data_IF_940406559377
#
_entry.id   IF_940406559377
#
_cell.length_a   1.000
_cell.length_b   1.000
_cell.length_c   1.000
_cell.angle_alpha   90.00
_cell.angle_beta   90.00
_cell.angle_gamma   90.00
#
_symmetry.space_group_name_H-M   'P 1'
#
loop_
_entity.id
_entity.type
_entity.pdbx_description
1 polymer ?
#
# COMPACT_ATOMS: atom_id res chain seq x y z
N UNK A 1 18.60 59.32 -36.84
CA UNK A 1 18.07 58.84 -35.87
C UNK A 1 18.44 57.08 -36.33
N UNK A 2 18.78 56.64 -35.28
CA UNK A 2 18.72 55.10 -35.71
C UNK A 2 18.08 54.49 -34.67
N UNK A 3 17.40 53.05 -35.11
CA UNK A 3 16.24 53.33 -34.58
C UNK A 3 17.07 52.03 -33.41
N UNK A 4 16.40 52.06 -32.23
CA UNK A 4 17.13 51.12 -31.12
C UNK A 4 16.47 49.94 -31.36
N UNK A 5 17.10 48.46 -31.62
CA UNK A 5 16.35 47.07 -31.65
C UNK A 5 15.59 47.25 -30.65
N UNK A 6 14.20 46.27 -31.28
CA UNK A 6 13.55 45.60 -30.46
C UNK A 6 13.79 44.66 -29.53
N UNK A 7 13.32 44.41 -28.18
CA UNK A 7 13.83 43.47 -26.81
C UNK A 7 13.91 41.86 -27.35
N UNK A 8 12.76 41.68 -27.94
CA UNK A 8 12.71 40.31 -28.52
C UNK A 8 14.08 39.59 -29.81
N UNK A 9 14.58 40.70 -30.12
CA UNK A 9 15.85 40.61 -30.85
C UNK A 9 17.40 40.42 -30.00
N UNK A 10 17.22 41.08 -28.85
CA UNK A 10 18.23 40.60 -27.65
C UNK A 10 18.14 39.05 -27.06
N UNK A 11 16.91 39.03 -26.52
CA UNK A 11 16.70 37.27 -26.69
C UNK A 11 16.85 36.65 -27.63
N UNK A 12 17.03 36.44 -28.93
CA UNK A 12 17.07 35.90 -29.82
C UNK A 12 18.73 35.94 -29.99
N UNK A 13 19.14 36.65 -29.83
CA UNK A 13 20.96 36.60 -29.86
C UNK A 13 21.73 35.85 -28.87
N UNK A 14 20.69 36.29 -27.36
CA UNK A 14 21.54 35.81 -26.40
C UNK A 14 21.00 34.17 -26.17
N UNK A 15 20.24 33.69 -26.56
CA UNK A 15 19.63 32.39 -26.68
C UNK A 15 20.62 31.49 -27.68
N UNK A 16 20.96 32.14 -28.91
CA UNK A 16 21.95 31.64 -30.03
C UNK A 16 23.38 31.49 -29.64
N UNK A 17 23.66 32.47 -28.22
CA UNK A 17 25.38 31.96 -27.77
C UNK A 17 25.28 31.43 -26.56
N UNK A 18 24.62 30.89 -26.11
CA UNK A 18 24.75 29.46 -25.19
C UNK A 18 24.83 28.31 -26.23
N UNK A 19 25.91 27.88 -27.05
CA UNK A 19 26.12 26.43 -26.99
C UNK A 19 27.56 26.34 -26.61
N UNK A 20 27.50 25.43 -25.86
CA UNK A 20 28.97 24.90 -25.07
C UNK A 20 30.15 24.64 -26.06
N UNK A 21 30.59 25.52 -25.72
CA UNK A 21 32.19 25.14 -26.82
C UNK A 21 32.73 23.60 -26.46
N UNK A 22 33.62 23.45 -27.54
CA UNK A 22 33.98 21.90 -27.91
C UNK A 22 34.80 22.14 -26.77
N UNK A 23 35.80 22.57 -26.05
CA UNK A 23 36.38 22.76 -24.41
C UNK A 23 35.83 22.74 -23.39
N UNK A 24 34.53 23.49 -23.31
CA UNK A 24 33.74 23.31 -22.08
C UNK A 24 33.30 21.74 -22.12
N UNK A 25 32.10 20.98 -23.02
CA UNK A 25 31.91 20.02 -23.44
C UNK A 25 33.14 19.23 -22.98
N UNK A 26 34.04 19.16 -23.56
CA UNK A 26 35.55 18.73 -23.02
C UNK A 26 35.46 18.28 -22.06
N UNK A 27 35.98 19.42 -21.19
CA UNK A 27 35.93 19.66 -19.57
C UNK A 27 34.56 19.30 -19.13
N UNK A 28 33.32 18.88 -19.27
CA UNK A 28 32.46 19.01 -17.99
C UNK A 28 32.44 17.05 -18.85
N UNK A 29 32.85 16.51 -20.01
CA UNK A 29 32.70 14.98 -19.99
C UNK A 29 33.75 14.47 -18.95
N UNK A 30 34.61 15.14 -19.14
CA UNK A 30 36.03 15.01 -18.04
C UNK A 30 35.59 14.52 -16.66
N UNK A 31 35.32 15.72 -16.27
CA UNK A 31 34.72 16.33 -14.70
C UNK A 31 33.32 14.63 -14.57
N UNK A 32 32.80 14.51 -15.68
CA UNK A 32 31.88 13.33 -15.36
C UNK A 32 32.32 11.87 -15.46
N UNK A 33 33.67 11.98 -16.17
CA UNK A 33 33.93 11.02 -15.87
C UNK A 33 34.78 10.33 -14.61
N UNK A 34 35.09 11.48 -13.95
CA UNK A 34 35.61 11.30 -12.94
C UNK A 34 35.21 11.16 -11.60
N UNK A 35 34.03 11.58 -11.35
CA UNK A 35 32.56 11.98 -11.09
C UNK A 35 32.16 10.00 -11.03
N UNK A 36 32.38 9.66 -12.24
CA UNK A 36 31.61 7.88 -12.22
C UNK A 36 32.77 7.53 -11.26
N UNK A 37 34.19 7.72 -11.67
CA UNK A 37 35.07 7.07 -11.43
C UNK A 37 34.67 6.95 -9.59
N UNK A 38 34.74 8.02 -9.31
CA UNK A 38 34.24 8.00 -7.80
C UNK A 38 33.07 7.35 -7.04
N UNK A 39 32.15 6.66 -7.56
CA UNK A 39 30.93 6.12 -7.52
C UNK A 39 30.77 4.99 -8.43
N UNK A 40 31.51 3.78 -7.95
CA UNK A 40 31.12 2.77 -9.14
C UNK A 40 30.05 2.01 -8.59
N UNK A 41 29.09 1.96 -9.29
CA UNK A 41 27.83 1.46 -8.90
C UNK A 41 28.44 -0.06 -8.06
N UNK A 42 27.66 0.21 -6.89
CA UNK A 42 27.03 -1.17 -6.16
C UNK A 42 27.03 -2.21 -6.69
N UNK A 43 28.48 -3.13 -7.24
CA UNK A 43 27.75 -4.33 -7.88
C UNK A 43 26.84 -4.64 -7.65
N UNK A 44 26.46 -5.19 -9.12
CA UNK A 44 25.11 -5.70 -8.98
C UNK A 44 25.14 -7.33 -7.81
N UNK A 45 24.37 -7.24 -7.19
CA UNK A 45 24.03 -8.57 -6.47
C UNK A 45 23.47 -9.12 -7.54
N UNK A 46 24.82 -10.29 -7.95
CA UNK A 46 24.10 -11.55 -8.77
C UNK A 46 22.59 -11.45 -8.95
N UNK A 47 21.84 -11.31 -10.10
CA UNK A 47 20.73 -11.26 -10.35
C UNK A 47 20.27 -12.75 -9.89
N UNK A 48 19.01 -13.35 -8.72
CA UNK A 48 19.20 -14.64 -8.78
C UNK A 48 18.74 -15.17 -10.04
N UNK A 49 19.52 -16.33 -10.17
CA UNK A 49 19.73 -17.25 -11.48
C UNK A 49 18.23 -17.43 -12.35
N UNK A 50 17.36 -17.18 -12.13
CA UNK A 50 15.81 -16.85 -12.81
C UNK A 50 15.98 -15.60 -13.67
N UNK A 51 16.70 -14.56 -13.74
CA UNK A 51 16.86 -13.81 -14.99
C UNK A 51 18.02 -13.54 -15.69
N UNK A 52 18.49 -14.13 -15.37
CA UNK A 52 19.92 -14.95 -16.80
C UNK A 52 19.68 -15.85 -17.35
N UNK A 53 18.00 -16.36 -16.85
CA UNK A 53 17.39 -18.04 -18.06
C UNK A 53 16.71 -16.91 -18.92
N UNK A 54 15.82 -15.78 -18.13
CA UNK A 54 15.27 -14.84 -19.13
C UNK A 54 15.49 -14.61 -20.24
N UNK A 55 16.86 -13.74 -19.77
CA UNK A 55 17.63 -12.52 -20.98
C UNK A 55 18.22 -13.46 -21.79
N UNK A 56 18.20 -14.72 -21.90
CA UNK A 56 18.56 -15.83 -22.77
C UNK A 56 17.35 -15.68 -23.84
N UNK A 57 16.40 -16.24 -23.62
CA UNK A 57 15.05 -16.24 -23.96
C UNK A 57 14.71 -15.06 -24.71
N UNK A 58 14.89 -13.52 -24.19
CA UNK A 58 14.53 -12.70 -24.83
C UNK A 58 15.36 -12.58 -26.18
N UNK A 59 16.53 -12.46 -25.89
CA UNK A 59 17.44 -12.84 -27.44
C UNK A 59 16.87 -13.42 -28.32
N UNK A 60 16.61 -14.62 -28.07
CA UNK A 60 15.58 -15.47 -29.03
C UNK A 60 14.27 -15.19 -29.55
N UNK A 61 13.66 -14.35 -28.83
CA UNK A 61 12.55 -14.28 -29.23
C UNK A 61 13.00 -12.33 -30.38
N UNK A 62 13.81 -11.96 -30.16
CA UNK A 62 14.33 -10.40 -30.68
C UNK A 62 14.68 -10.74 -32.21
N UNK A 63 15.01 -12.07 -32.67
CA UNK A 63 15.39 -12.65 -34.06
C UNK A 63 14.07 -12.81 -34.90
N UNK A 64 13.18 -13.44 -34.45
CA UNK A 64 12.01 -13.94 -34.91
C UNK A 64 10.70 -13.19 -34.64
N UNK A 65 10.38 -12.42 -34.46
CA UNK A 65 9.06 -11.62 -34.10
C UNK A 65 8.68 -10.26 -34.81
N UNK A 66 8.23 -10.74 -36.31
CA UNK A 66 7.99 -9.63 -36.92
C UNK A 66 7.23 -8.08 -36.43
N UNK A 67 7.96 -7.49 -36.90
CA UNK A 67 7.58 -6.08 -36.65
C UNK A 67 6.21 -5.36 -36.15
N UNK A 68 5.38 -6.36 -37.00
CA UNK A 68 3.43 -6.17 -36.90
C UNK A 68 3.20 -6.73 -35.35
N UNK A 69 3.78 -7.77 -34.63
CA UNK A 69 3.35 -8.05 -33.33
C UNK A 69 4.04 -7.52 -32.30
N UNK A 70 5.08 -6.66 -32.24
CA UNK A 70 6.02 -5.36 -31.92
C UNK A 70 5.12 -4.41 -31.75
N UNK A 71 4.78 -3.49 -33.10
CA UNK A 71 3.27 -3.08 -33.26
C UNK A 71 1.98 -3.01 -32.75
N UNK A 72 1.75 -4.45 -32.55
CA UNK A 72 0.36 -4.52 -32.01
C UNK A 72 0.56 -4.11 -30.72
N UNK A 73 1.38 -4.95 -29.93
CA UNK A 73 1.96 -4.77 -28.64
C UNK A 73 2.45 -3.50 -28.41
N UNK A 74 2.36 -2.71 -28.97
CA UNK A 74 2.95 -1.01 -28.62
C UNK A 74 1.25 -0.64 -28.74
N UNK A 75 0.19 -1.10 -30.19
CA UNK A 75 -0.93 -0.26 -29.85
C UNK A 75 -2.18 -0.97 -28.66
N UNK A 76 -1.30 -1.97 -28.54
CA UNK A 76 -2.25 -2.45 -27.12
C UNK A 76 -1.88 -1.98 -25.79
N UNK A 77 -0.79 -1.59 -25.99
CA UNK A 77 -0.41 -1.01 -24.61
C UNK A 77 -0.86 0.52 -24.38
N UNK A 78 -0.67 1.24 -25.96
CA UNK A 78 -1.51 2.51 -25.90
C UNK A 78 -2.88 2.48 -25.31
N UNK A 79 -3.52 1.03 -26.22
CA UNK A 79 -5.10 1.29 -26.08
C UNK A 79 -5.57 1.11 -24.07
N UNK A 80 -4.60 0.80 -23.40
CA UNK A 80 -5.16 0.64 -21.59
C UNK A 80 -5.95 -0.45 -21.74
N UNK A 81 -6.11 -1.36 -22.75
CA UNK A 81 -6.52 -2.76 -22.78
C UNK A 81 -5.57 -3.71 -21.40
N UNK A 82 -4.15 -4.24 -22.06
CA UNK A 82 -3.49 -4.33 -21.75
C UNK A 82 -2.65 -3.76 -20.37
N UNK A 83 -3.06 -2.57 -19.98
CA UNK A 83 -3.22 -2.07 -18.46
C UNK A 83 -4.24 -2.90 -17.19
N UNK A 84 -5.24 -2.46 -17.95
CA UNK A 84 -6.43 -2.99 -17.20
C UNK A 84 -6.28 -4.73 -17.02
N UNK A 85 -6.13 -5.72 -17.68
CA UNK A 85 -6.28 -6.97 -17.75
C UNK A 85 -5.06 -6.98 -16.95
N UNK A 86 -4.01 -6.79 -17.19
CA UNK A 86 -2.60 -7.02 -16.15
C UNK A 86 -2.92 -6.70 -14.92
N UNK A 87 -3.76 -5.65 -14.28
CA UNK A 87 -4.73 -5.46 -13.26
C UNK A 87 -5.06 -6.44 -12.20
N UNK A 88 -5.80 -7.26 -12.73
CA UNK A 88 -6.29 -8.05 -11.70
C UNK A 88 -5.55 -9.39 -12.45
N UNK A 89 -4.44 -9.94 -12.90
CA UNK A 89 -3.86 -10.99 -12.69
C UNK A 89 -2.73 -11.16 -11.21
N UNK A 90 -2.98 -12.56 -10.85
CA UNK A 90 -2.05 -13.09 -10.02
C UNK A 90 -0.98 -13.41 -10.53
N UNK A 91 0.46 -13.89 -9.34
CA UNK A 91 1.18 -14.37 -9.61
C UNK A 91 1.27 -16.32 -10.58
N UNK A 92 2.24 -16.30 -11.76
CA UNK A 92 1.82 -17.66 -12.45
C UNK A 92 0.87 -16.92 -13.68
N UNK A 93 -0.06 -15.98 -13.64
CA UNK A 93 -0.63 -15.42 -15.08
C UNK A 93 0.25 -14.94 -15.87
N UNK A 94 -0.36 -15.09 -17.11
CA UNK A 94 0.82 -14.55 -18.50
C UNK A 94 0.86 -12.51 -18.49
N UNK A 95 0.10 -12.18 -17.90
CA UNK A 95 0.28 -10.23 -17.74
C UNK A 95 1.14 -9.68 -16.16
N UNK A 96 1.01 -11.19 -15.42
CA UNK A 96 1.30 -10.60 -14.12
C UNK A 96 2.62 -9.86 -13.89
N UNK A 97 3.76 -10.42 -14.67
CA UNK A 97 5.32 -9.63 -15.12
C UNK A 97 5.10 -8.35 -15.51
N UNK A 98 3.96 -8.01 -16.45
CA UNK A 98 3.61 -6.55 -17.05
C UNK A 98 3.40 -5.89 -15.47
N UNK A 99 2.26 -6.35 -14.82
CA UNK A 99 1.60 -5.74 -13.52
C UNK A 99 2.91 -5.28 -12.81
N UNK A 100 3.61 -6.01 -12.57
CA UNK A 100 4.97 -5.89 -11.14
C UNK A 100 5.99 -4.98 -12.08
N UNK A 101 6.80 -5.49 -13.11
CA UNK A 101 7.60 -5.05 -13.76
C UNK A 101 7.85 -3.30 -14.57
N UNK A 102 6.05 -3.12 -15.00
CA UNK A 102 6.21 -2.43 -15.99
C UNK A 102 5.37 -1.30 -15.20
N UNK A 103 3.76 -2.00 -15.00
CA UNK A 103 2.74 -0.47 -14.74
C UNK A 103 2.96 -0.15 -13.15
N UNK A 104 3.27 -1.04 -12.01
CA UNK A 104 3.19 -0.71 -10.25
C UNK A 104 4.73 0.27 -10.92
N UNK A 105 5.73 -0.13 -11.31
CA UNK A 105 7.26 1.55 -10.97
C UNK A 105 6.55 2.53 -11.84
N UNK A 106 5.63 2.32 -13.33
CA UNK A 106 5.20 3.47 -14.12
C UNK A 106 4.53 4.32 -13.25
N UNK A 107 3.91 3.80 -12.45
CA UNK A 107 2.72 4.60 -11.45
C UNK A 107 3.46 5.28 -10.07
N UNK A 108 4.29 4.31 -9.67
CA UNK A 108 5.29 4.81 -8.19
C UNK A 108 5.91 5.83 -9.05
N UNK A 109 6.91 5.78 -9.94
CA UNK A 109 7.65 6.85 -10.86
C UNK A 109 6.40 8.02 -11.12
N UNK A 110 5.35 7.94 -11.38
CA UNK A 110 4.46 9.04 -11.49
C UNK A 110 3.91 9.80 -10.09
N UNK A 111 4.09 9.11 -9.01
CA UNK A 111 3.65 10.01 -7.81
C UNK A 111 4.95 10.26 -6.82
N UNK A 112 4.96 12.11 -6.94
CA UNK A 112 5.48 12.72 -6.72
C UNK A 112 5.99 13.18 -5.35
N UNK A 113 5.09 13.18 -4.36
CA UNK A 113 4.70 13.31 -2.86
C UNK A 113 5.06 12.17 -2.16
N UNK A 114 6.49 12.49 -1.22
CA UNK A 114 6.82 11.15 -0.52
C UNK A 114 5.56 10.88 0.85
N UNK A 115 4.69 11.71 0.70
CA UNK A 115 3.61 10.94 1.58
C UNK A 115 2.10 9.90 0.40
N UNK A 116 2.69 10.92 -1.04
CA UNK A 116 1.37 9.89 -2.18
C UNK A 116 2.20 8.68 -1.92
N UNK A 117 3.65 8.49 -2.29
CA UNK A 117 4.50 7.45 -2.22
C UNK A 117 4.32 6.44 -1.01
N UNK A 118 4.10 7.09 0.17
CA UNK A 118 3.88 6.06 1.10
C UNK A 118 2.52 5.07 0.84
N UNK A 119 1.16 6.01 0.89
CA UNK A 119 0.22 5.77 0.85
C UNK A 119 0.60 4.95 -0.80
N UNK A 120 1.13 5.10 -1.52
CA UNK A 120 0.63 3.98 -2.77
C UNK A 120 1.68 2.61 -2.24
N UNK A 121 3.08 2.73 -1.56
CA UNK A 121 3.50 1.78 -1.31
C UNK A 121 2.56 0.35 -0.13
N UNK A 122 2.11 1.51 0.31
CA UNK A 122 0.57 0.40 0.98
C UNK A 122 -0.08 -0.63 0.55
N UNK A 123 -0.59 0.40 -0.46
CA UNK A 123 -1.82 -0.17 -1.25
C UNK A 123 -0.70 -1.61 -2.04
N UNK A 124 0.25 -1.37 -2.43
CA UNK A 124 1.21 -2.56 -3.04
C UNK A 124 1.46 -3.82 -2.02
N UNK A 125 1.31 -3.55 -0.86
CA UNK A 125 2.04 -3.76 0.55
C UNK A 125 0.67 -4.91 0.49
N UNK A 126 -0.41 -4.61 1.18
CA UNK A 126 -1.58 -4.86 0.54
C UNK A 126 -2.53 -5.41 0.24
N UNK A 127 -1.97 -5.53 -1.59
CA UNK A 127 -2.19 -5.69 -2.57
C UNK A 127 -1.45 -7.18 -2.68
N UNK A 128 -0.25 -7.63 -2.28
CA UNK A 128 0.55 -8.35 -1.97
C UNK A 128 -0.02 -9.84 -1.25
N UNK A 129 -0.88 -9.00 -0.07
CA UNK A 129 -1.78 -10.17 0.59
C UNK A 129 -2.79 -10.41 -0.23
N UNK A 130 -3.66 -9.86 -0.70
CA UNK A 130 -4.78 -9.99 -1.38
C UNK A 130 -4.44 -11.08 -2.23
N UNK A 131 -3.20 -10.94 -3.09
CA UNK A 131 -3.01 -11.57 -3.66
C UNK A 131 -2.42 -13.22 -3.65
N UNK A 132 -1.70 -13.23 -2.07
CA UNK A 132 -1.97 -14.48 -1.37
C UNK A 132 -3.00 -15.20 -0.98
N UNK A 133 -4.49 -14.25 -0.58
CA UNK A 133 -5.42 -14.98 -0.08
C UNK A 133 -6.37 -15.36 -0.67
N UNK A 134 -6.30 -14.72 -2.02
CA UNK A 134 -6.52 -15.50 -3.58
C UNK A 134 -5.85 -16.64 -4.24
N UNK A 135 -5.00 -16.88 -3.67
CA UNK A 135 -4.45 -17.88 -4.40
C UNK A 135 -4.36 -18.73 -3.45
N UNK A 136 -4.10 -18.42 -2.15
CA UNK A 136 -4.23 -19.49 -0.75
C UNK A 136 -6.11 -20.15 -0.84
N UNK A 137 -6.96 -19.46 -0.74
CA UNK A 137 -7.86 -19.83 -0.72
C UNK A 137 -8.48 -20.68 -2.47
N UNK A 138 -8.14 -20.74 -3.23
CA UNK A 138 -7.87 -21.41 -4.73
C UNK A 138 -6.74 -22.58 -4.41
N UNK A 139 -6.15 -22.84 -3.29
CA UNK A 139 -5.33 -23.79 -3.20
C UNK A 139 -3.86 -24.03 -4.34
N UNK A 140 -3.63 -22.50 -4.91
CA UNK A 140 -2.74 -22.55 -5.52
C UNK A 140 -1.46 -21.57 -5.19
N UNK A 141 -1.51 -21.61 -3.86
CA UNK A 141 -0.17 -21.06 -3.45
C UNK A 141 0.65 -21.77 -3.06
N UNK A 142 1.75 -21.91 -4.26
CA UNK A 142 2.78 -22.56 -4.20
C UNK A 142 3.86 -21.88 -3.22
N UNK A 143 4.88 -22.75 -2.34
CA UNK A 143 5.96 -22.15 -2.02
C UNK A 143 6.45 -20.73 -2.33
N UNK A 144 7.39 -21.32 -4.07
CA UNK A 144 7.68 -20.54 -4.58
C UNK A 144 7.01 -19.29 -5.14
N UNK A 145 5.25 -19.01 -4.94
CA UNK A 145 4.53 -18.21 -5.29
C UNK A 145 4.34 -17.28 -3.64
N UNK A 146 4.72 -17.65 -2.82
CA UNK A 146 4.40 -17.60 -1.24
C UNK A 146 5.57 -16.20 -1.36
N UNK A 147 6.72 -16.98 -1.45
CA UNK A 147 8.68 -16.43 -1.36
C UNK A 147 8.24 -15.02 -2.45
N UNK A 148 7.42 -14.92 -3.32
CA UNK A 148 7.53 -14.01 -4.36
C UNK A 148 6.69 -12.74 -3.95
N UNK A 149 5.61 -13.24 -3.32
CA UNK A 149 4.46 -12.14 -2.79
C UNK A 149 4.97 -11.79 -1.55
N UNK A 150 5.80 -12.39 -0.58
CA UNK A 150 6.47 -12.03 0.57
C UNK A 150 7.26 -11.07 0.29
N UNK A 151 8.19 -11.32 0.02
CA UNK A 151 9.49 -10.67 -0.88
C UNK A 151 8.40 -8.90 -1.60
N UNK A 152 7.61 -8.98 -2.37
CA UNK A 152 6.81 -7.87 -2.65
C UNK A 152 6.45 -7.34 -1.78
N UNK A 153 5.41 -7.94 -0.65
CA UNK A 153 5.29 -7.42 0.76
C UNK A 153 6.41 -6.48 1.80
N UNK A 154 7.27 -7.35 2.23
CA UNK A 154 8.25 -6.80 2.18
C UNK A 154 9.24 -5.12 2.05
N UNK A 155 8.91 -5.31 0.50
CA UNK A 155 9.76 -4.14 -0.39
C UNK A 155 8.59 -2.98 -0.15
N UNK A 156 7.55 -3.63 -0.25
CA UNK A 156 6.42 -2.13 -0.40
C UNK A 156 6.09 -1.90 0.88
N UNK A 157 6.18 -2.52 2.08
CA UNK A 157 5.99 -2.44 3.45
C UNK A 157 7.22 -1.46 3.73
N UNK A 158 8.46 -1.83 3.71
CA UNK A 158 9.60 -1.12 4.14
C UNK A 158 9.53 -0.11 3.28
N UNK A 159 9.32 0.05 1.74
CA UNK A 159 9.65 1.23 1.16
C UNK A 159 8.41 2.52 1.60
N UNK A 160 7.21 2.04 1.88
CA UNK A 160 6.24 2.93 2.39
C UNK A 160 6.56 3.52 3.72
N UNK A 161 7.27 2.82 4.74
CA UNK A 161 7.58 3.20 6.05
C UNK A 161 8.89 4.02 6.01
N UNK A 162 9.98 4.11 4.75
CA UNK A 162 11.01 4.87 3.96
C UNK A 162 10.13 6.80 3.85
N UNK A 163 9.05 6.11 3.01
CA UNK A 163 8.49 7.59 1.98
C UNK A 163 7.99 8.36 3.44
N UNK A 164 6.97 7.32 4.14
CA UNK A 164 6.81 8.69 5.58
C UNK A 164 7.63 9.42 6.56
N UNK A 165 8.38 8.69 6.44
CA UNK A 165 10.10 9.36 7.12
C UNK A 165 10.35 10.77 6.31
N UNK A 166 10.34 10.53 5.28
CA UNK A 166 10.56 11.16 4.14
C UNK A 166 9.53 12.34 3.71
N UNK A 167 8.12 12.15 4.22
CA UNK A 167 6.79 13.12 3.83
C UNK A 167 7.23 14.45 4.24
N UNK A 168 7.74 14.73 5.70
CA UNK A 168 7.71 15.79 5.97
C UNK A 168 6.23 15.80 7.00
N UNK A 169 5.52 15.01 7.10
CA UNK A 169 4.18 14.95 8.07
C UNK A 169 4.26 15.07 9.29
N UNK A 170 3.87 15.72 10.45
CA UNK A 170 3.66 15.81 11.91
C UNK A 170 3.86 14.09 12.17
N UNK A 171 4.15 14.29 13.52
CA UNK A 171 4.23 13.04 14.36
C UNK A 171 2.59 12.40 13.79
N UNK A 172 1.84 13.34 14.51
CA UNK A 172 0.40 12.88 14.57
C UNK A 172 0.24 12.15 13.31
N UNK A 173 0.27 12.95 12.31
CA UNK A 173 -0.29 12.26 10.96
C UNK A 173 0.32 11.16 10.46
N UNK A 174 1.65 11.07 10.76
CA UNK A 174 2.57 9.63 10.07
C UNK A 174 2.14 8.32 10.90
N UNK A 175 1.88 9.12 12.19
CA UNK A 175 1.42 7.83 13.41
C UNK A 175 -0.48 7.52 13.04
N UNK A 176 -0.85 8.29 12.91
CA UNK A 176 -2.97 7.78 12.29
C UNK A 176 -1.81 7.45 11.17
N UNK A 177 -1.54 7.26 10.11
CA UNK A 177 -1.29 6.51 8.50
C UNK A 177 -0.63 5.29 9.13
N UNK A 178 0.33 5.17 10.01
CA UNK A 178 0.81 3.87 10.39
C UNK A 178 0.03 3.21 11.09
N UNK A 179 -1.11 3.69 11.85
CA UNK A 179 -2.24 2.67 13.05
C UNK A 179 -3.30 2.05 11.71
N UNK A 180 -3.57 3.32 10.88
CA UNK A 180 -4.55 2.70 10.06
C UNK A 180 -3.60 1.27 9.05
N UNK A 181 -2.81 1.79 8.34
CA UNK A 181 -1.77 0.44 7.75
C UNK A 181 -1.90 -0.78 8.48
N UNK A 182 -1.66 -0.54 10.04
CA UNK A 182 -1.63 -2.32 11.09
C UNK A 182 -2.67 -2.53 11.56
N UNK A 183 -3.62 -1.60 11.55
CA UNK A 183 -5.46 -1.97 11.16
C UNK A 183 -5.92 -2.91 10.09
N UNK A 184 -5.46 -2.60 8.85
CA UNK A 184 -5.79 -3.08 7.36
C UNK A 184 -4.51 -4.92 7.32
N UNK A 185 -3.48 -4.49 8.22
CA UNK A 185 -2.61 -5.59 8.21
C UNK A 185 -3.18 -7.08 9.31
N UNK A 186 -3.66 -6.38 10.20
CA UNK A 186 -4.40 -7.47 11.33
C UNK A 186 -5.68 -7.63 10.50
N UNK A 187 -6.48 -7.84 9.68
CA UNK A 187 -7.46 -7.95 9.09
C UNK A 187 -6.93 -9.15 8.17
N UNK A 188 -6.05 -9.10 7.71
CA UNK A 188 -4.89 -9.99 6.59
C UNK A 188 -4.78 -11.10 7.69
N UNK A 189 -4.09 -10.71 8.74
CA UNK A 189 -4.08 -12.49 9.53
C UNK A 189 -5.21 -12.70 9.92
N UNK A 190 -6.61 -12.08 9.92
CA UNK A 190 -7.43 -12.77 10.22
C UNK A 190 -8.22 -13.81 9.10
N UNK A 191 -7.87 -12.85 7.95
CA UNK A 191 -8.24 -13.58 6.29
C UNK A 191 -7.58 -15.10 6.11
N UNK A 192 -6.38 -14.69 6.34
CA UNK A 192 -5.14 -15.98 6.65
C UNK A 192 -5.89 -17.10 7.44
N UNK A 193 -5.77 -16.93 8.53
CA UNK A 193 -6.48 -18.08 9.80
C UNK A 193 -7.50 -18.72 9.21
N UNK A 194 -8.64 -17.74 8.62
CA UNK A 194 -9.97 -18.40 8.30
C UNK A 194 -9.41 -18.95 6.93
N UNK A 195 -8.44 -18.54 6.08
CA UNK A 195 -8.46 -19.92 4.95
C UNK A 195 -7.45 -20.91 5.45
N UNK A 196 -7.01 -20.64 6.01
CA UNK A 196 -6.11 -21.53 6.68
C UNK A 196 -6.88 -22.64 7.87
N UNK A 197 -8.36 -22.44 8.23
CA UNK A 197 -8.96 -23.60 9.32
C UNK A 197 -9.73 -23.85 8.14
N UNK A 198 -9.73 -23.39 6.80
CA UNK A 198 -10.93 -24.18 5.67
C UNK A 198 -9.91 -25.17 4.86
N UNK A 199 -8.64 -25.14 4.87
CA UNK A 199 -7.61 -25.55 4.34
C UNK A 199 -6.39 -26.71 4.89
N UNK A 200 -6.26 -27.87 4.58
CA UNK A 200 -5.90 -29.09 5.70
C UNK A 200 -4.44 -28.82 5.54
N UNK A 201 -3.70 -28.06 4.64
CA UNK A 201 -2.53 -27.52 4.53
C UNK A 201 -2.43 -26.04 4.69
N UNK A 202 -1.68 -25.19 5.78
CA UNK A 202 -0.96 -24.16 6.35
C UNK A 202 -0.08 -23.84 5.65
N UNK A 203 -0.52 -22.72 4.21
CA UNK A 203 0.41 -22.21 2.89
C UNK A 203 0.64 -20.88 3.27
N UNK A 204 0.83 -20.25 4.41
CA UNK A 204 0.39 -18.55 4.51
C UNK A 204 1.51 -18.34 5.73
N UNK A 205 1.91 -18.97 6.37
CA UNK A 205 2.61 -18.99 7.42
C UNK A 205 4.20 -18.11 7.47
N UNK A 206 4.47 -17.71 6.27
CA UNK A 206 5.78 -16.97 6.31
C UNK A 206 4.87 -15.65 6.13
N UNK A 207 4.21 -15.35 5.35
CA UNK A 207 3.37 -14.15 5.11
C UNK A 207 2.86 -13.57 6.63
N UNK A 208 1.91 -14.44 7.51
CA UNK A 208 1.73 -14.55 8.32
C UNK A 208 2.70 -13.71 10.02
N UNK A 209 3.78 -14.57 10.04
CA UNK A 209 4.85 -14.16 10.63
C UNK A 209 5.48 -12.97 10.10
N UNK A 210 5.78 -12.26 8.47
CA UNK A 210 5.67 -10.56 8.11
C UNK A 210 4.73 -9.61 8.31
N UNK A 211 3.92 -10.27 8.63
CA UNK A 211 2.66 -9.29 9.09
C UNK A 211 2.88 -8.77 10.26
N UNK A 212 3.17 -9.82 11.28
CA UNK A 212 3.48 -9.77 12.55
C UNK A 212 4.51 -9.03 13.17
N UNK A 213 5.38 -9.24 12.13
CA UNK A 213 6.99 -8.47 12.15
C UNK A 213 6.60 -7.03 11.56
N UNK A 214 5.76 -6.45 10.51
CA UNK A 214 5.52 -4.99 10.27
C UNK A 214 4.57 -4.33 11.55
N UNK A 215 3.56 -5.18 11.99
CA UNK A 215 2.86 -5.03 13.12
C UNK A 215 3.78 -4.67 14.28
N UNK A 216 4.74 -5.45 15.24
CA UNK A 216 5.24 -4.89 15.92
C UNK A 216 6.29 -3.39 15.81
N UNK A 217 6.93 -3.60 14.42
CA UNK A 217 7.28 -2.39 13.98
C UNK A 217 6.08 -1.08 14.31
N UNK A 218 5.27 -1.25 13.87
CA UNK A 218 4.24 0.15 13.50
C UNK A 218 3.82 0.20 15.09
N UNK A 219 3.71 -0.77 15.93
CA UNK A 219 3.01 -0.95 17.62
C UNK A 219 4.28 0.06 18.06
N UNK A 220 5.47 0.14 17.78
CA UNK A 220 6.65 0.78 18.87
C UNK A 220 5.96 2.46 18.75
N UNK A 221 5.59 2.79 16.63
CA UNK A 221 5.39 4.24 16.77
C UNK A 221 4.09 4.64 17.07
N UNK A 222 3.02 4.06 17.36
CA UNK A 222 1.85 4.36 17.26
C UNK A 222 1.54 4.17 19.15
N UNK A 223 2.19 4.23 19.47
CA UNK A 223 2.35 4.60 21.45
C UNK A 223 2.04 5.85 21.48
N UNK A 224 2.36 6.34 21.09
CA UNK A 224 2.62 7.95 21.08
C UNK A 224 1.14 8.75 21.05
N UNK A 225 0.46 7.80 20.28
CA UNK A 225 -1.23 8.47 19.70
C UNK A 225 -2.31 8.65 20.90
N UNK A 226 -1.97 7.85 21.87
CA UNK A 226 -3.10 7.90 22.83
C UNK A 226 -3.09 8.87 23.79
N UNK A 227 -1.88 9.78 23.85
CA UNK A 227 -1.92 11.00 24.13
C UNK A 227 -2.93 12.34 23.69
N UNK A 228 -3.26 13.30 24.88
CA UNK A 228 -4.45 14.24 24.60
C UNK A 228 -3.82 15.16 23.63
N UNK A 229 -2.88 15.12 23.43
CA UNK A 229 -2.35 16.45 22.08
C UNK A 229 -2.75 15.92 20.76
N UNK A 230 -2.96 14.82 20.71
CA UNK A 230 -3.36 13.90 19.17
C UNK A 230 -5.17 13.71 18.79
N UNK A 231 -6.01 13.85 20.30
CA UNK A 231 -7.39 13.32 20.38
C UNK A 231 -7.77 14.12 18.89
N UNK A 232 -7.68 15.39 18.53
CA UNK A 232 -8.33 16.19 17.86
C UNK A 232 -7.95 15.16 16.18
N UNK A 233 -6.46 15.32 15.99
CA UNK A 233 -6.54 14.44 14.71
C UNK A 233 -7.16 12.73 14.22
N UNK A 234 -6.63 12.14 15.95
CA UNK A 234 -7.32 11.39 16.10
C UNK A 234 -8.96 11.38 15.25
N UNK A 235 -10.06 11.66 16.43
CA UNK A 235 -10.86 12.48 15.65
C UNK A 235 -11.16 12.70 14.18
N UNK A 236 -10.43 13.33 13.88
CA UNK A 236 -11.04 13.52 12.42
C UNK A 236 -10.33 12.62 11.47
N UNK A 237 -9.67 11.57 11.89
CA UNK A 237 -9.00 10.65 11.31
C UNK A 237 -10.16 9.23 11.40
N UNK A 238 -10.76 8.91 12.68
CA UNK A 238 -11.88 8.38 12.69
C UNK A 238 -13.69 8.73 11.85
N UNK A 239 -13.54 9.92 11.76
CA UNK A 239 -14.62 10.86 11.17
C UNK A 239 -14.33 10.39 9.39
N UNK A 240 -13.09 10.44 8.88
CA UNK A 240 -12.88 9.93 7.73
C UNK A 240 -13.21 9.03 7.14
N UNK A 241 -12.67 7.83 8.18
CA UNK A 241 -12.17 6.18 8.13
C UNK A 241 -14.28 5.91 7.81
N UNK A 242 -14.75 6.56 9.12
CA UNK A 242 -16.05 5.53 8.85
C UNK A 242 -17.13 6.56 7.40
N UNK A 243 -16.80 8.01 6.84
CA UNK A 243 -16.92 8.56 5.87
C UNK A 243 -16.97 7.51 4.68
N UNK A 244 -15.57 7.01 4.33
CA UNK A 244 -15.16 6.19 3.41
C UNK A 244 -15.77 4.46 3.39
N UNK A 245 -15.71 4.14 4.80
CA UNK A 245 -16.49 3.00 5.32
C UNK A 245 -18.23 2.99 4.58
N UNK A 246 -18.93 4.09 5.12
CA UNK A 246 -20.32 4.09 4.94
C UNK A 246 -20.53 4.32 3.23
N UNK A 247 -19.64 4.55 2.27
CA UNK A 247 -19.67 5.07 1.29
C UNK A 247 -18.98 3.51 0.42
N UNK A 248 -18.20 2.64 0.87
CA UNK A 248 -17.94 1.65 0.60
C UNK A 248 -18.65 0.29 1.12
N UNK A 249 -19.30 0.48 1.73
CA UNK A 249 -20.53 -0.65 2.11
C UNK A 249 -21.35 -0.12 1.08
N UNK A 250 -21.75 1.37 0.86
CA UNK A 250 -22.94 1.27 -0.39
C UNK A 250 -22.99 1.36 -1.36
N UNK A 251 -21.43 0.87 -1.84
CA UNK A 251 -20.86 0.51 -3.32
C UNK A 251 -20.98 -1.13 -3.38
N UNK A 252 -20.83 -1.68 -2.57
CA UNK A 252 -19.98 -3.00 -2.31
C UNK A 252 -21.37 -4.08 -2.01
N UNK A 253 -23.03 -3.21 -1.55
CA UNK A 253 -23.44 -4.04 -0.58
C UNK A 253 -24.48 -5.09 -1.88
N UNK A 254 -24.05 -4.61 -3.00
CA UNK A 254 -25.43 -5.62 -4.11
C UNK A 254 -24.85 -6.55 -4.47
N UNK A 255 -23.24 -6.60 -4.20
CA UNK A 255 -22.36 -7.93 -4.42
C UNK A 255 -22.21 -8.89 -3.39
N UNK A 256 -22.65 -8.67 -1.98
CA UNK A 256 -22.66 -8.94 -0.49
C UNK A 256 -23.67 -10.41 -0.47
N UNK A 257 -23.79 -11.50 0.34
CA UNK A 257 -24.38 -12.36 0.73
C UNK A 257 -25.31 -11.13 1.55
N UNK A 258 -26.76 -11.85 2.38
CA UNK A 258 -27.13 -11.27 2.99
C UNK A 258 -26.38 -11.29 4.52
N UNK A 259 -26.20 -12.24 5.17
CA UNK A 259 -25.57 -12.66 5.96
C UNK A 259 -23.89 -11.45 6.40
N UNK A 260 -23.18 -11.59 5.09
CA UNK A 260 -22.33 -10.54 4.60
C UNK A 260 -22.43 -9.57 5.41
N UNK A 261 -23.20 -9.31 4.34
CA UNK A 261 -23.89 -7.46 4.89
C UNK A 261 -24.24 -7.18 5.87
N UNK A 262 -25.05 -7.98 6.79
CA UNK A 262 -25.43 -7.72 8.40
C UNK A 262 -24.32 -7.80 8.95
N UNK A 263 -23.08 -9.05 8.61
CA UNK A 263 -22.16 -8.48 9.60
C UNK A 263 -21.04 -7.36 9.36
N UNK A 264 -21.03 -7.06 8.22
CA UNK A 264 -20.36 -5.91 8.08
C UNK A 264 -21.01 -4.59 7.98
N UNK A 265 -22.52 -4.53 7.99
CA UNK A 265 -23.32 -3.38 8.80
C UNK A 265 -23.11 -3.53 10.32
N UNK A 266 -22.65 -4.63 10.97
CA UNK A 266 -22.63 -4.41 12.58
C UNK A 266 -21.39 -3.94 12.55
N UNK A 267 -20.05 -4.66 12.17
CA UNK A 267 -19.28 -3.55 12.30
C UNK A 267 -19.11 -2.40 12.01
N UNK A 268 -19.73 -2.10 11.35
CA UNK A 268 -19.65 -0.36 10.96
C UNK A 268 -20.54 0.49 11.75
N UNK A 269 -21.49 -0.42 12.80
CA UNK A 269 -22.48 0.11 14.11
C UNK A 269 -21.20 0.50 14.89
N UNK A 270 -20.42 -0.84 14.85
CA UNK A 270 -19.56 -1.01 16.35
C UNK A 270 -18.21 0.28 16.58
N UNK A 271 -18.03 0.47 14.87
CA UNK A 271 -16.94 1.53 14.86
C UNK A 271 -17.38 2.86 14.72
N UNK A 272 -19.16 2.99 14.83
CA UNK A 272 -19.70 4.44 14.82
C UNK A 272 -19.63 4.51 16.63
N UNK A 273 -20.17 3.38 16.89
CA UNK A 273 -20.08 3.77 18.65
C UNK A 273 -19.22 3.52 19.42
N UNK A 274 -17.99 3.38 18.94
CA UNK A 274 -16.61 4.07 19.69
C UNK A 274 -16.05 5.61 19.25
N UNK A 275 -16.32 6.02 18.19
CA UNK A 275 -16.22 7.54 17.61
C UNK A 275 -17.61 7.98 18.41
N UNK A 276 -18.47 7.79 18.76
CA UNK A 276 -19.72 8.55 19.39
C UNK A 276 -19.21 8.99 20.99
N UNK A 277 -18.72 7.01 21.66
CA UNK A 277 -18.05 7.17 23.30
C UNK A 277 -16.84 8.26 23.10
N UNK A 278 -15.71 8.17 22.11
CA UNK A 278 -14.90 9.47 22.05
C UNK A 278 -15.36 10.39 21.94
N UNK A 279 -16.13 10.97 21.53
CA UNK A 279 -17.34 11.99 21.44
C UNK A 279 -17.58 12.46 22.90
N UNK A 280 -18.39 11.37 23.50
CA UNK A 280 -18.81 11.81 25.16
C UNK A 280 -17.53 12.08 25.82
N UNK A 281 -16.54 11.09 25.60
CA UNK A 281 -15.02 11.42 26.84
C UNK A 281 -14.37 12.51 26.55
N UNK A 282 -14.73 12.96 25.39
CA UNK A 282 -14.08 14.71 25.42
C UNK A 282 -15.05 15.52 25.84
N UNK A 283 -16.65 15.35 26.18
CA UNK A 283 -17.69 16.21 27.34
C UNK A 283 -17.20 16.47 28.39
N UNK A 284 -16.21 14.57 28.58
CA UNK A 284 -15.82 14.57 30.56
C UNK A 284 -14.64 15.63 30.65
N UNK A 285 -13.90 15.92 29.85
CA UNK A 285 -12.80 16.30 29.54
C UNK A 285 -11.47 14.96 29.73
N UNK A 286 -11.90 14.26 29.01
CA UNK A 286 -11.25 12.39 29.41
C UNK A 286 -10.87 12.60 27.80
N UNK A 287 -9.88 13.42 27.53
CA UNK A 287 -8.93 13.35 26.21
C UNK A 287 -8.08 12.09 26.00
N UNK A 288 -7.51 11.21 26.87
CA UNK A 288 -6.74 10.46 26.93
C UNK A 288 -8.09 8.98 26.51
N UNK A 289 -9.09 9.00 26.82
CA UNK A 289 -10.05 8.01 26.87
C UNK A 289 -10.40 7.85 25.51
N UNK A 290 -10.97 9.38 25.16
CA UNK A 290 -11.29 9.55 24.31
C UNK A 290 -10.30 9.30 22.96
N UNK A 291 -9.14 9.76 22.96
CA UNK A 291 -7.94 9.12 22.07
C UNK A 291 -7.91 7.79 22.05
N UNK A 292 -8.40 7.23 22.88
CA UNK A 292 -8.65 5.45 22.47
C UNK A 292 -9.65 5.24 21.87
N UNK A 293 -10.66 5.11 22.22
CA UNK A 293 -11.99 5.90 21.95
C UNK A 293 -12.37 5.90 20.03
N UNK A 294 -11.62 6.96 19.97
CA UNK A 294 -11.28 7.42 18.60
C UNK A 294 -10.40 6.18 17.61
N UNK A 295 -9.30 5.78 18.19
CA UNK A 295 -8.35 5.13 17.44
C UNK A 295 -8.62 3.52 17.24
N UNK A 296 -9.70 2.99 18.24
CA UNK A 296 -10.53 2.22 18.23
C UNK A 296 -11.66 2.20 17.12
N UNK A 297 -11.90 3.22 16.90
CA UNK A 297 -12.88 3.42 16.08
C UNK A 297 -12.22 3.49 14.65
N UNK A 298 -11.32 4.24 14.29
CA UNK A 298 -10.52 4.03 12.87
C UNK A 298 -10.16 2.71 12.43
N UNK A 299 -9.49 1.84 13.85
CA UNK A 299 -8.41 0.43 13.55
C UNK A 299 -10.06 -0.57 12.98
N UNK A 300 -11.57 -0.40 13.54
CA UNK A 300 -12.38 -1.10 13.32
C UNK A 300 -12.66 -0.62 11.72
N UNK A 301 -12.82 0.59 11.18
CA UNK A 301 -13.31 1.21 10.00
C UNK A 301 -12.60 0.68 9.16
N UNK A 302 -11.08 0.89 9.45
CA UNK A 302 -9.72 0.35 8.43
C UNK A 302 -10.27 -1.50 8.03
N UNK A 303 -9.98 -1.80 9.29
CA UNK A 303 -10.63 -3.82 8.99
C UNK A 303 -11.44 -4.06 8.70
N UNK A 304 -12.40 -3.22 8.79
CA UNK A 304 -13.82 -3.27 7.78
C UNK A 304 -13.83 -3.25 6.21
N UNK A 305 -12.80 -2.45 5.40
CA UNK A 305 -12.91 -2.36 4.25
C UNK A 305 -12.20 -3.49 3.75
N UNK A 306 -11.08 -4.26 4.26
CA UNK A 306 -10.85 -5.04 3.94
C UNK A 306 -11.28 -6.62 4.15
N UNK A 307 -11.96 -6.80 5.48
CA UNK A 307 -12.86 -7.81 5.50
C UNK A 307 -13.75 -7.75 4.63
N UNK A 308 -14.69 -7.44 4.64
CA UNK A 308 -15.69 -7.14 3.49
C UNK A 308 -15.57 -6.81 2.31
N UNK A 309 -14.25 -7.09 1.70
CA UNK A 309 -13.97 -7.26 0.66
C UNK A 309 -13.09 -8.23 0.08
N UNK A 310 -12.86 -8.74 1.50
CA UNK A 310 -12.15 -10.42 1.14
C UNK A 310 -13.30 -11.45 1.16
N UNK A 311 -14.53 -10.77 1.82
CA UNK A 311 -15.70 -11.76 2.13
C UNK A 311 -16.25 -11.55 0.83
N UNK A 312 -16.25 -10.46 0.24
CA UNK A 312 -17.05 -10.33 -1.05
C UNK A 312 -16.14 -11.54 -2.30
N UNK A 313 -14.78 -11.11 -2.06
CA UNK A 313 -14.21 -11.85 -3.68
C UNK A 313 -13.61 -13.08 -3.30
N UNK A 314 -13.63 -13.51 -2.09
CA UNK A 314 -12.91 -14.83 -1.41
C UNK A 314 -14.43 -15.73 -1.06
N UNK A 315 -15.27 -15.87 -0.92
CA UNK A 315 -16.84 -16.44 -0.03
C UNK A 315 -16.01 -17.28 1.08
N UNK A 316 -15.26 -16.68 1.66
CA UNK A 316 -14.64 -16.88 3.23
C UNK A 316 -15.67 -15.95 4.15
N UNK A 317 -16.01 -16.38 5.77
CA UNK A 317 -16.32 -15.96 6.59
C UNK A 317 -15.54 -15.32 7.69
N UNK A 318 -14.86 -14.28 7.02
CA UNK A 318 -14.03 -13.25 7.20
C UNK A 318 -14.02 -12.21 8.55
N UNK A 319 -15.45 -11.85 9.01
CA UNK A 319 -15.42 -11.17 10.12
C UNK A 319 -15.98 -12.82 11.59
N UNK A 320 -15.90 -13.88 11.11
CA UNK A 320 -16.17 -15.36 11.97
C UNK A 320 -14.82 -15.11 13.06
N UNK A 321 -13.87 -14.22 12.84
CA UNK A 321 -12.43 -14.55 13.61
C UNK A 321 -12.32 -13.26 14.63
N UNK A 322 -13.14 -12.14 14.13
CA UNK A 322 -13.54 -11.40 14.78
C UNK A 322 -14.58 -11.09 16.27
N UNK A 323 -15.63 -11.90 16.00
CA UNK A 323 -16.59 -12.20 17.35
C UNK A 323 -15.63 -12.69 18.49
N UNK A 324 -14.66 -13.34 18.47
CA UNK A 324 -14.09 -14.08 19.90
C UNK A 324 -13.17 -13.40 20.50
N UNK A 325 -13.20 -12.38 20.52
CA UNK A 325 -12.46 -11.23 21.34
C UNK A 325 -13.28 -10.12 21.66
N UNK A 326 -14.51 -10.04 22.17
CA UNK A 326 -15.51 -9.35 22.70
C UNK A 326 -14.74 -8.57 24.37
N UNK A 327 -14.59 -7.20 24.25
CA UNK A 327 -14.98 -6.31 25.16
C UNK A 327 -14.17 -6.54 26.46
N UNK A 328 -13.70 -5.40 26.95
CA UNK A 328 -12.94 -6.25 28.31
C UNK A 328 -14.08 -5.40 28.74
N UNK A 329 -14.67 -6.30 29.99
CA UNK A 329 -15.36 -6.26 31.13
C UNK A 329 -14.99 -5.02 31.98
N UNK A 330 -15.32 -4.27 32.22
CA UNK A 330 -15.28 -2.95 33.04
C UNK A 330 -15.77 -3.74 33.77
N UNK A 331 -14.49 -4.51 34.74
CA UNK A 331 -14.72 -4.65 36.17
C UNK A 331 -15.61 -3.59 37.18
N UNK A 332 -16.65 -3.87 37.83
CA UNK A 332 -17.72 -3.36 38.58
C UNK A 332 -17.23 -3.34 39.64
N UNK A 333 -15.88 -2.39 40.17
CA UNK A 333 -16.11 -2.26 41.51
C UNK A 333 -16.88 -1.57 42.65
N UNK A 334 -17.69 -2.66 42.68
CA UNK A 334 -18.48 -2.25 43.69
C UNK A 334 -17.77 -2.40 45.39
N UNK A 335 -17.57 -1.52 45.81
CA UNK A 335 -16.73 -1.93 47.26
C UNK A 335 -17.81 -2.34 47.85
N UNK A 336 -17.82 -3.61 48.46
CA UNK A 336 -18.24 -4.03 49.67
C UNK A 336 -17.53 -2.88 50.84
N UNK A 337 -18.18 -1.82 51.47
CA UNK A 337 -18.32 -1.53 52.79
C UNK A 337 -19.95 -1.73 53.58
N UNK A 338 -19.78 -3.03 54.08
CA UNK A 338 -20.58 -3.23 55.62
C UNK A 338 -20.15 -4.42 56.42
#
# INVERSE_FOLDING_TARGET
MKSRPAFEELIARAGARIELSASEREKMRFVLREYAAFRPRRAAQALPGYWAAITERIEYLGRRVPAFALGALALMLVSGGVAAAAEGTLPGDLLYPIKVAILEPARTSLTFSAAAKASWQRTLAERRLSEAATLAKQGALSPNIEQVLLAGFERSAGAADASLRESGYTASTTDVSTADFAARLSAYESIFREIDTTDERSTTGALESAIHAQLERSASTTAALEDDANVTHLKKAADEALDASANFLGSINRSLTASTSARAQKAFEDAQEFAAHGDELLKKNDAKGASKAFRTSLDAAARLEVLTRAAATLNIDAFAATTSRSVPHTEDSASEED
#
